data_IF_629536845075
#
_entry.id   IF_629536845075
#
_cell.length_a   1.000
_cell.length_b   1.000
_cell.length_c   1.000
_cell.angle_alpha   90.00
_cell.angle_beta   90.00
_cell.angle_gamma   90.00
#
_symmetry.space_group_name_H-M   'P 1'
#
loop_
_entity.id
_entity.type
_entity.pdbx_description
1 polymer ?
#
# COMPACT_ATOMS: atom_id res chain seq x y z
N UNK A 1 -22.87 2.78 14.22
CA UNK A 1 -22.92 4.27 15.06
C UNK A 1 -22.17 4.62 16.64
N UNK A 2 -21.11 5.15 15.95
CA UNK A 2 -20.12 5.38 17.02
C UNK A 2 -19.31 6.47 16.72
N UNK A 3 -19.84 8.39 16.86
CA UNK A 3 -19.25 9.02 16.58
C UNK A 3 -17.72 9.24 17.32
N UNK A 4 -16.20 8.38 16.97
CA UNK A 4 -15.33 8.67 17.60
C UNK A 4 -14.99 9.72 17.82
N UNK A 5 -14.83 10.83 18.13
CA UNK A 5 -13.47 11.99 18.08
C UNK A 5 -13.46 13.18 18.47
N UNK A 6 -15.00 13.67 18.31
CA UNK A 6 -15.37 15.18 18.05
C UNK A 6 -16.15 15.57 19.95
N UNK A 7 -16.75 14.60 20.14
CA UNK A 7 -17.45 14.55 21.17
C UNK A 7 -16.72 15.02 22.56
N UNK A 8 -15.42 14.90 22.37
CA UNK A 8 -14.20 14.73 23.53
C UNK A 8 -14.12 16.43 23.64
N UNK A 9 -13.94 17.14 22.39
CA UNK A 9 -13.60 18.34 22.23
C UNK A 9 -14.36 19.36 22.94
N UNK A 10 -15.80 18.61 22.59
CA UNK A 10 -16.68 19.80 23.67
C UNK A 10 -17.02 19.74 25.17
N UNK A 11 -16.62 19.21 25.16
CA UNK A 11 -16.30 18.53 27.28
C UNK A 11 -15.71 19.91 27.86
N UNK A 12 -16.58 20.47 28.70
CA UNK A 12 -16.02 22.03 29.82
C UNK A 12 -15.03 21.00 30.90
N UNK A 13 -14.50 21.65 31.70
CA UNK A 13 -13.45 21.59 32.43
C UNK A 13 -14.32 20.80 33.92
N UNK A 14 -15.75 21.75 33.83
CA UNK A 14 -16.61 21.18 35.07
C UNK A 14 -17.27 19.73 34.48
N UNK A 15 -17.56 19.57 33.78
CA UNK A 15 -17.73 17.67 33.35
C UNK A 15 -16.39 16.92 32.97
N UNK A 16 -15.45 17.25 32.47
CA UNK A 16 -13.91 16.41 32.91
C UNK A 16 -13.94 16.37 34.66
N UNK A 17 -13.91 17.52 35.40
CA UNK A 17 -13.94 17.37 36.69
C UNK A 17 -14.95 16.44 37.68
N UNK A 18 -16.32 16.39 37.15
CA UNK A 18 -17.50 15.68 37.49
C UNK A 18 -17.09 14.18 36.81
N UNK A 19 -16.66 13.20 35.72
CA UNK A 19 -16.30 12.03 35.36
C UNK A 19 -15.44 11.97 36.17
N UNK A 20 -14.31 12.68 36.21
CA UNK A 20 -12.95 12.13 37.53
C UNK A 20 -13.27 12.16 38.23
N UNK A 21 -14.31 12.62 39.49
CA UNK A 21 -14.59 11.97 40.41
C UNK A 21 -15.33 10.79 40.97
N UNK A 22 -16.21 10.52 39.84
CA UNK A 22 -17.43 9.37 39.55
C UNK A 22 -16.19 7.95 39.20
N UNK A 23 -15.14 8.24 38.26
CA UNK A 23 -14.57 7.13 38.21
C UNK A 23 -13.33 7.17 39.17
N UNK A 24 -13.16 7.91 40.10
CA UNK A 24 -11.92 8.00 40.79
C UNK A 24 -12.40 6.82 42.21
N UNK A 25 -14.03 7.73 42.77
CA UNK A 25 -15.21 6.77 43.51
C UNK A 25 -14.94 5.26 42.90
N UNK A 26 -15.38 5.05 42.03
CA UNK A 26 -15.16 3.53 41.16
C UNK A 26 -13.97 2.61 40.91
N UNK A 27 -12.66 3.79 41.30
CA UNK A 27 -11.54 2.88 40.81
C UNK A 27 -10.62 2.96 42.16
N UNK A 28 -11.20 3.73 43.31
CA UNK A 28 -10.61 3.85 44.75
C UNK A 28 -9.78 2.44 44.92
N UNK A 29 -8.66 2.20 45.37
CA UNK A 29 -7.88 1.18 45.69
C UNK A 29 -8.46 0.47 47.50
N UNK A 30 -9.01 1.41 48.16
CA UNK A 30 -9.74 0.96 49.26
C UNK A 30 -11.12 0.46 48.63
N UNK A 31 -11.79 0.32 47.46
CA UNK A 31 -13.16 -0.42 47.43
C UNK A 31 -12.58 -1.61 46.41
N UNK A 32 -11.71 -1.48 46.53
CA UNK A 32 -11.09 -2.79 45.40
C UNK A 32 -9.59 -3.43 45.90
N UNK A 33 -9.55 -3.96 47.30
CA UNK A 33 -8.01 -4.49 47.96
C UNK A 33 -7.73 -5.87 47.77
N UNK A 34 -8.47 -6.87 46.20
CA UNK A 34 -8.45 -7.55 45.95
C UNK A 34 -7.93 -7.32 44.41
N UNK A 35 -8.28 -6.11 44.00
CA UNK A 35 -7.42 -6.11 42.52
C UNK A 35 -6.03 -5.41 42.85
N UNK A 36 -5.03 -6.50 42.18
CA UNK A 36 -3.51 -5.25 42.09
C UNK A 36 -3.06 -4.13 41.52
N UNK A 37 -3.91 -4.32 40.18
CA UNK A 37 -3.96 -3.16 39.35
C UNK A 37 -4.74 -1.80 40.09
N UNK A 38 -5.48 -2.03 41.02
CA UNK A 38 -6.22 -0.95 41.49
C UNK A 38 -5.17 0.62 41.65
N UNK A 39 -4.45 0.34 41.86
CA UNK A 39 -3.49 1.47 42.26
C UNK A 39 -2.85 1.84 41.20
N UNK A 40 -2.25 1.27 39.99
CA UNK A 40 -2.02 1.49 38.58
C UNK A 40 -3.10 2.04 37.64
N UNK A 41 -4.59 1.88 37.94
CA UNK A 41 -5.69 2.01 37.61
C UNK A 41 -5.74 3.58 37.72
N UNK A 42 -5.79 3.98 38.96
CA UNK A 42 -5.81 4.79 39.91
C UNK A 42 -4.65 5.73 39.41
N UNK A 43 -3.75 5.28 39.27
CA UNK A 43 -2.53 6.41 38.67
C UNK A 43 -2.82 6.79 37.27
N UNK A 44 -2.97 6.18 36.33
CA UNK A 44 -3.93 6.24 35.18
C UNK A 44 -4.81 7.51 34.82
N UNK A 45 -5.95 7.16 35.62
CA UNK A 45 -7.36 8.10 36.04
C UNK A 45 -6.39 9.22 36.14
N UNK A 46 -5.56 9.41 37.10
CA UNK A 46 -5.22 10.98 38.00
C UNK A 46 -4.28 11.38 36.61
N UNK A 47 -3.26 10.67 36.03
CA UNK A 47 -2.45 11.38 34.89
C UNK A 47 -3.47 11.78 33.64
N UNK A 48 -4.51 11.27 33.28
CA UNK A 48 -5.23 11.56 32.47
C UNK A 48 -5.93 12.79 32.69
N UNK A 49 -6.60 12.91 34.28
CA UNK A 49 -6.97 14.00 34.51
C UNK A 49 -6.17 15.52 34.35
N UNK A 50 -5.05 15.25 35.09
CA UNK A 50 -4.16 16.15 34.57
C UNK A 50 -4.11 17.07 33.23
N UNK A 51 -3.95 15.73 32.32
CA UNK A 51 -3.86 16.38 30.97
C UNK A 51 -5.33 16.49 30.55
N UNK A 52 -6.35 16.75 30.82
CA UNK A 52 -7.40 16.76 30.18
C UNK A 52 -7.66 18.43 31.17
N UNK A 53 -7.13 18.23 32.02
CA UNK A 53 -7.57 19.37 32.90
C UNK A 53 -7.22 20.94 32.16
N UNK A 54 -5.70 20.70 31.73
CA UNK A 54 -5.40 22.49 31.06
C UNK A 54 -5.47 22.09 29.77
N UNK A 55 -6.10 23.05 29.22
CA UNK A 55 -6.48 23.17 27.75
C UNK A 55 -5.10 23.48 27.14
N UNK A 56 -3.93 23.56 27.40
CA UNK A 56 -2.78 23.54 26.63
C UNK A 56 -2.08 22.17 26.50
N UNK A 57 -2.35 21.51 27.91
CA UNK A 57 -1.82 20.32 27.62
C UNK A 57 -2.84 19.41 26.77
N UNK A 58 -3.98 19.65 27.12
CA UNK A 58 -5.22 18.60 25.88
C UNK A 58 -4.66 18.88 24.34
N UNK A 59 -4.83 19.79 24.12
CA UNK A 59 -4.30 20.92 22.50
C UNK A 59 -3.07 19.66 22.04
N UNK A 60 -1.73 20.24 23.48
CA UNK A 60 -0.56 19.31 22.91
C UNK A 60 -1.01 17.87 22.52
N UNK A 61 -1.53 17.48 23.31
CA UNK A 61 -1.97 15.78 23.53
C UNK A 61 -3.17 15.25 22.33
N UNK A 62 -3.85 15.98 21.90
CA UNK A 62 -4.58 15.83 20.69
C UNK A 62 -3.71 15.89 19.26
N UNK A 63 -3.01 16.91 19.13
CA UNK A 63 -2.00 16.97 18.16
C UNK A 63 -0.51 15.61 17.63
N UNK A 64 -0.12 15.58 18.83
CA UNK A 64 0.41 14.49 19.01
C UNK A 64 -0.04 12.83 18.91
N UNK A 65 -1.04 12.98 19.23
CA UNK A 65 -2.17 11.85 18.95
C UNK A 65 -2.57 11.88 17.22
N UNK A 66 -3.17 13.16 16.74
CA UNK A 66 -2.96 13.28 15.22
C UNK A 66 -1.84 12.97 14.88
N UNK A 67 -0.35 13.37 14.74
CA UNK A 67 0.55 12.87 14.42
C UNK A 67 0.87 11.91 14.27
N UNK A 68 0.79 11.28 15.55
CA UNK A 68 0.76 9.46 15.80
C UNK A 68 -0.09 9.00 15.02
N UNK A 69 -1.41 8.95 14.46
CA UNK A 69 -2.19 8.59 13.45
C UNK A 69 -1.87 8.68 11.86
N UNK A 70 -1.37 9.80 11.60
CA UNK A 70 -0.70 10.36 10.45
C UNK A 70 0.62 9.17 10.61
N UNK A 71 1.55 8.85 11.33
CA UNK A 71 2.41 7.97 11.32
C UNK A 71 2.25 6.69 10.31
N UNK A 72 1.52 6.04 11.62
CA UNK A 72 0.59 5.07 11.12
C UNK A 72 -0.13 4.67 10.14
N UNK A 73 -0.84 5.66 9.55
CA UNK A 73 -1.34 5.74 8.00
C UNK A 73 -0.06 5.67 7.07
N UNK A 74 1.05 6.66 7.35
CA UNK A 74 1.89 6.38 6.33
C UNK A 74 2.91 5.94 6.23
N UNK A 75 3.07 5.08 7.26
CA UNK A 75 3.85 3.55 6.85
C UNK A 75 3.05 2.72 6.43
N UNK A 76 1.59 2.45 6.72
CA UNK A 76 0.53 1.48 6.16
C UNK A 76 0.52 2.07 4.71
N UNK A 77 0.75 3.27 3.97
CA UNK A 77 0.47 3.61 2.86
C UNK A 77 1.82 2.96 2.08
N UNK A 78 2.97 3.36 2.88
CA UNK A 78 4.12 3.06 2.27
C UNK A 78 4.57 1.44 1.30
N UNK A 79 3.90 0.86 2.87
CA UNK A 79 4.05 -0.63 2.70
C UNK A 79 3.42 -1.22 1.49
N UNK A 80 1.54 -0.72 1.68
CA UNK A 80 0.83 -0.97 0.76
C UNK A 80 1.57 -0.18 -0.83
N UNK A 81 2.13 0.61 -0.69
CA UNK A 81 2.45 1.41 -2.16
C UNK A 81 3.30 0.72 -3.19
N UNK A 82 4.47 0.08 -1.94
CA UNK A 82 5.44 -0.80 -2.62
C UNK A 82 5.02 -2.03 -2.90
N UNK A 83 4.07 -2.61 -2.58
CA UNK A 83 3.21 -3.51 -3.03
C UNK A 83 2.66 -3.86 -3.99
N UNK A 84 1.94 -2.55 -4.54
CA UNK A 84 1.26 -2.16 -5.84
C UNK A 84 2.63 -1.62 -6.92
N UNK A 85 3.29 -1.01 -6.19
CA UNK A 85 4.90 -0.50 -7.22
C UNK A 85 5.16 -1.80 -7.97
N UNK A 86 5.54 -3.34 -6.90
CA UNK A 86 5.72 -4.66 -7.25
C UNK A 86 5.03 -5.05 -8.21
N UNK A 87 3.67 -4.95 -8.07
CA UNK A 87 2.75 -5.94 -8.96
C UNK A 87 2.64 -4.92 -10.08
N UNK A 88 2.83 -3.46 -10.26
CA UNK A 88 3.19 -3.19 -11.53
C UNK A 88 4.01 -3.08 -12.36
N UNK A 89 5.54 -3.15 -11.31
CA UNK A 89 6.26 -3.75 -11.98
C UNK A 89 6.21 -5.20 -12.95
N UNK A 90 5.66 -5.85 -12.32
CA UNK A 90 5.79 -7.48 -12.70
C UNK A 90 4.71 -7.16 -13.95
N UNK A 91 4.09 -6.40 -14.10
CA UNK A 91 2.82 -6.78 -15.01
C UNK A 91 3.54 -5.80 -16.22
N UNK A 92 4.13 -4.74 -16.37
CA UNK A 92 4.85 -4.55 -16.77
C UNK A 92 5.64 -5.22 -17.91
N UNK A 93 6.71 -5.88 -16.79
CA UNK A 93 7.94 -6.59 -17.40
C UNK A 93 7.00 -7.99 -18.27
N UNK A 94 5.94 -8.62 -17.87
CA UNK A 94 5.22 -9.73 -18.27
C UNK A 94 4.65 -9.41 -19.98
N UNK A 95 4.69 -7.59 -19.92
CA UNK A 95 3.89 -7.44 -20.76
C UNK A 95 4.55 -6.98 -22.37
N UNK A 96 5.42 -6.71 -21.56
CA UNK A 96 7.16 -6.45 -22.66
C UNK A 96 7.26 -8.08 -23.54
N UNK A 97 7.74 -8.84 -22.19
CA UNK A 97 8.46 -10.34 -22.49
C UNK A 97 6.84 -10.78 -23.60
N UNK A 98 5.89 -10.78 -23.20
CA UNK A 98 4.71 -11.08 -24.39
C UNK A 98 4.84 -10.31 -25.58
N UNK A 99 5.09 -8.94 -25.43
CA UNK A 99 5.38 -8.30 -27.03
C UNK A 99 6.98 -8.65 -27.44
N UNK A 100 7.88 -8.67 -26.83
CA UNK A 100 8.96 -9.47 -27.28
C UNK A 100 8.91 -10.73 -28.28
N UNK A 101 8.44 -11.76 -27.45
CA UNK A 101 8.39 -13.08 -27.72
C UNK A 101 7.45 -13.30 -29.07
N UNK A 102 6.30 -12.37 -29.05
CA UNK A 102 5.67 -12.09 -30.56
C UNK A 102 6.52 -11.60 -31.45
N UNK A 103 7.11 -10.91 -31.36
CA UNK A 103 8.29 -9.74 -32.28
C UNK A 103 9.05 -10.86 -32.87
N UNK A 104 9.70 -11.40 -31.99
CA UNK A 104 10.79 -12.51 -32.08
C UNK A 104 10.20 -13.63 -33.17
N UNK A 105 8.80 -14.22 -32.63
CA UNK A 105 8.56 -15.06 -33.43
C UNK A 105 7.86 -14.69 -34.76
N UNK A 106 7.55 -13.29 -34.96
CA UNK A 106 7.13 -13.02 -36.30
C UNK A 106 8.52 -12.87 -36.86
N UNK A 107 9.66 -11.59 -36.46
CA UNK A 107 10.94 -11.88 -37.33
C UNK A 107 11.45 -13.05 -37.27
N UNK A 108 11.76 -14.22 -36.46
CA UNK A 108 11.90 -16.17 -37.01
C UNK A 108 11.37 -16.54 -38.41
N UNK A 109 9.68 -16.52 -38.24
CA UNK A 109 8.53 -16.50 -38.96
C UNK A 109 9.12 -15.87 -40.56
N UNK A 110 9.31 -14.60 -40.85
CA UNK A 110 9.81 -13.62 -41.70
C UNK A 110 11.24 -14.29 -42.67
N UNK A 111 11.88 -14.78 -41.62
CA UNK A 111 13.26 -15.14 -41.87
C UNK A 111 13.40 -16.26 -42.74
N UNK A 112 12.67 -16.84 -41.88
CA UNK A 112 12.54 -18.98 -42.74
C UNK A 112 11.71 -18.45 -44.03
N UNK A 113 10.78 -17.60 -44.07
CA UNK A 113 10.18 -17.35 -45.40
C UNK A 113 11.28 -16.66 -46.93
N UNK A 114 11.74 -15.97 -46.05
CA UNK A 114 12.76 -15.46 -46.90
C UNK A 114 14.05 -16.35 -47.31
N UNK A 115 14.48 -17.41 -46.34
CA UNK A 115 15.44 -18.19 -46.61
C UNK A 115 14.63 -19.15 -47.69
N UNK A 116 13.56 -19.46 -47.74
CA UNK A 116 13.20 -20.56 -48.63
C UNK A 116 12.86 -20.04 -49.76
N UNK A 117 12.51 -18.33 -50.23
CA UNK A 117 12.28 -17.50 -51.20
C UNK A 117 13.89 -18.06 -51.96
N UNK A 118 15.12 -18.01 -51.36
CA UNK A 118 16.46 -17.86 -51.79
C UNK A 118 17.24 -19.57 -52.18
N UNK A 119 15.91 -20.41 -52.07
CA UNK A 119 16.42 -21.60 -52.83
C UNK A 119 16.07 -22.20 -53.91
N UNK A 120 15.17 -21.27 -54.75
CA UNK A 120 14.60 -21.84 -56.13
C UNK A 120 15.76 -21.23 -57.21
N UNK A 121 16.51 -20.30 -57.04
CA UNK A 121 17.15 -19.51 -57.75
C UNK A 121 18.42 -20.34 -58.70
N UNK A 122 19.06 -21.75 -58.65
CA UNK A 122 20.04 -21.69 -58.97
C UNK A 122 20.55 -23.57 -59.23
N UNK A 123 19.80 -23.62 -59.94
CA UNK A 123 19.75 -25.14 -60.83
C UNK A 123 19.38 -25.39 -62.38
N UNK A 124 20.38 -25.25 -63.28
CA UNK A 124 19.39 -25.37 -64.67
C UNK A 124 19.76 -24.62 -65.72
N UNK A 125 20.57 -23.76 -65.97
CA UNK A 125 20.92 -23.25 -67.05
C UNK A 125 21.53 -24.38 -67.90
N UNK A 126 21.03 -24.67 -68.86
CA UNK A 126 21.75 -26.04 -69.77
C UNK A 126 20.34 -26.16 -70.40
N UNK A 127 19.83 -25.53 -71.85
CA UNK A 127 18.77 -25.46 -72.57
C UNK A 127 19.25 -24.36 -73.39
N UNK A 128 20.81 -24.64 -74.15
CA UNK A 128 20.75 -24.08 -75.49
C UNK A 128 20.50 -24.72 -76.31
N UNK A 129 18.64 -24.17 -76.71
CA UNK A 129 17.69 -24.37 -77.79
C UNK A 129 18.82 -24.30 -79.07
N UNK A 130 19.08 -25.24 -79.50
CA UNK A 130 19.99 -25.42 -81.57
C UNK A 130 18.60 -24.82 -82.36
N UNK A 131 19.07 -23.36 -82.56
CA UNK A 131 18.74 -22.70 -83.77
C UNK A 131 17.74 -23.56 -84.55
N UNK A 132 16.54 -22.73 -85.17
CA UNK A 132 15.84 -22.86 -86.34
C UNK A 132 16.04 -22.82 -87.38
N UNK A 133 16.37 -23.06 -88.66
CA UNK A 133 16.59 -23.09 -90.24
C UNK A 133 16.35 -21.91 -90.45
N UNK A 134 17.89 -21.54 -91.73
CA UNK A 134 17.80 -20.62 -92.91
C UNK A 134 17.99 -21.59 -93.85
N UNK A 135 17.16 -22.13 -94.97
CA UNK A 135 17.62 -22.53 -95.89
C UNK A 135 16.30 -22.62 -97.28
#
# INVERSE_FOLDING_TARGET
MLSSGEEGSKLSQNDISKAYRKKALELHPDKRPHDPNAHLNFQKLKTSYNILKDEKHRKLFDDLLRVQRQSQQDSKHKTMMSEIARKLKEEIARTRAKKQASAKEILTSVDKKKVLKVSWKKTGEDYTSQRLRVI
#
